data_IF_674688381327
#
_entry.id   IF_674688381327
#
_cell.length_a   1.000
_cell.length_b   1.000
_cell.length_c   1.000
_cell.angle_alpha   90.00
_cell.angle_beta   90.00
_cell.angle_gamma   90.00
#
_symmetry.space_group_name_H-M   'P 1'
#
loop_
_entity.id
_entity.type
_entity.pdbx_description
1 polymer ?
#
# COMPACT_ATOMS: atom_id res chain seq x y z
N UNK A 1 -55.60 16.49 -26.32
CA UNK A 1 -56.33 16.46 -27.69
C UNK A 1 -55.77 15.37 -28.86
N UNK A 2 -56.35 14.77 -29.45
CA UNK A 2 -55.70 13.37 -30.16
C UNK A 2 -55.21 14.25 -31.82
N UNK A 3 -54.29 14.17 -32.49
CA UNK A 3 -53.73 14.48 -33.60
C UNK A 3 -52.75 12.87 -33.90
N UNK A 4 -53.40 12.12 -34.35
CA UNK A 4 -53.26 10.55 -35.03
C UNK A 4 -52.44 11.30 -36.39
N UNK A 5 -51.27 11.29 -36.98
CA UNK A 5 -50.99 11.27 -38.65
C UNK A 5 -49.77 9.97 -38.82
N UNK A 6 -50.21 9.76 -39.46
CA UNK A 6 -49.70 8.21 -40.00
C UNK A 6 -49.03 8.70 -41.41
N UNK A 7 -48.09 8.43 -42.33
CA UNK A 7 -47.37 8.45 -43.17
C UNK A 7 -46.00 6.99 -43.34
N UNK A 8 -46.48 6.63 -44.53
CA UNK A 8 -46.18 5.56 -44.52
C UNK A 8 -44.75 4.75 -45.49
N UNK A 9 -44.45 3.53 -45.00
CA UNK A 9 -42.95 3.31 -45.45
C UNK A 9 -42.83 3.15 -46.88
N UNK A 10 -41.15 3.93 -46.65
CA UNK A 10 -40.63 3.94 -48.27
C UNK A 10 -39.27 2.75 -47.62
N UNK A 11 -39.57 1.47 -48.70
CA UNK A 11 -38.55 0.83 -49.02
C UNK A 11 -37.95 1.14 -50.21
N UNK A 12 -36.47 1.35 -49.62
CA UNK A 12 -35.42 1.71 -50.47
C UNK A 12 -34.85 0.63 -50.03
N UNK A 13 -34.58 -0.61 -50.83
CA UNK A 13 -33.31 -1.51 -51.17
C UNK A 13 -31.94 -0.99 -52.01
N UNK A 14 -31.05 -0.67 -51.62
CA UNK A 14 -29.68 -1.11 -52.01
C UNK A 14 -28.92 -1.92 -52.00
N UNK A 15 -28.97 -3.08 -52.47
CA UNK A 15 -27.99 -4.09 -53.03
C UNK A 15 -26.81 -3.70 -53.32
N UNK A 16 -25.69 -3.35 -53.33
CA UNK A 16 -24.27 -3.28 -53.72
C UNK A 16 -23.41 -4.10 -52.38
N UNK A 17 -22.37 -4.48 -53.79
CA UNK A 17 -21.77 -5.85 -53.27
C UNK A 17 -20.44 -5.36 -52.72
N UNK A 18 -19.75 -6.42 -52.31
CA UNK A 18 -18.34 -6.31 -51.73
C UNK A 18 -17.58 -5.45 -51.26
N UNK A 19 -17.03 -6.18 -49.49
CA UNK A 19 -15.52 -6.31 -49.64
C UNK A 19 -15.00 -6.78 -48.51
N UNK A 20 -14.40 -7.73 -48.25
CA UNK A 20 -13.75 -8.48 -46.96
C UNK A 20 -13.17 -7.76 -46.40
N UNK A 21 -13.57 -7.02 -44.94
CA UNK A 21 -12.11 -6.20 -44.74
C UNK A 21 -12.60 -6.56 -43.00
N UNK A 22 -11.70 -7.05 -42.35
CA UNK A 22 -11.92 -7.31 -40.84
C UNK A 22 -11.81 -6.41 -40.41
N UNK A 23 -12.55 -6.00 -39.10
CA UNK A 23 -12.50 -4.85 -38.76
C UNK A 23 -13.56 -4.89 -37.16
N UNK A 24 -12.93 -5.78 -36.59
CA UNK A 24 -13.78 -5.43 -34.93
C UNK A 24 -14.03 -3.84 -34.44
N UNK A 25 -14.94 -2.99 -35.16
CA UNK A 25 -15.36 -2.11 -34.58
C UNK A 25 -16.29 -2.50 -33.48
N UNK A 26 -15.37 -2.52 -31.98
CA UNK A 26 -15.65 -2.39 -30.79
C UNK A 26 -15.74 -1.24 -30.44
N UNK A 27 -16.92 -0.53 -29.72
CA UNK A 27 -17.12 0.96 -29.45
C UNK A 27 -16.03 1.16 -28.32
N UNK A 28 -14.83 1.77 -28.62
CA UNK A 28 -13.92 2.04 -27.32
C UNK A 28 -14.56 2.84 -26.28
N UNK A 29 -14.82 1.71 -24.94
CA UNK A 29 -15.37 2.44 -23.52
C UNK A 29 -14.21 2.90 -23.54
N UNK A 30 -14.25 4.00 -22.81
CA UNK A 30 -12.84 4.93 -22.46
C UNK A 30 -12.44 4.27 -21.00
N UNK A 31 -11.46 3.43 -20.86
CA UNK A 31 -11.20 3.00 -19.81
C UNK A 31 -11.19 3.31 -18.56
N UNK A 32 -11.93 2.98 -17.45
CA UNK A 32 -12.07 3.16 -16.10
C UNK A 32 -10.39 3.56 -15.51
N UNK A 33 -10.39 4.78 -15.06
CA UNK A 33 -9.24 5.06 -13.96
C UNK A 33 -8.76 3.82 -13.42
N UNK A 34 -8.48 3.06 -13.73
CA UNK A 34 -7.38 1.71 -13.25
C UNK A 34 -6.82 2.77 -11.71
N UNK A 35 -7.95 2.88 -10.66
CA UNK A 35 -7.56 2.81 -9.30
C UNK A 35 -6.64 2.01 -8.85
N UNK A 36 -5.56 1.90 -8.25
CA UNK A 36 -4.15 1.36 -8.19
C UNK A 36 -4.57 0.57 -7.04
N UNK A 37 -4.89 -0.94 -7.75
CA UNK A 37 -5.72 -2.34 -6.61
C UNK A 37 -5.13 -1.98 -5.40
N UNK A 38 -6.32 -1.33 -4.06
CA UNK A 38 -5.88 -1.01 -2.75
C UNK A 38 -5.97 -2.18 -1.96
N UNK A 39 -4.86 -3.21 -2.92
CA UNK A 39 -4.42 -4.70 -2.61
C UNK A 39 -2.94 -4.71 -1.86
N UNK A 40 -2.50 -4.97 -0.41
CA UNK A 40 -3.47 -4.53 0.33
C UNK A 40 -2.49 -3.82 1.10
N UNK A 41 -3.02 -2.37 1.95
CA UNK A 41 -2.07 -1.78 2.62
C UNK A 41 -1.78 -2.94 3.97
N UNK A 42 -1.91 -3.98 4.05
CA UNK A 42 -2.00 -4.64 5.54
C UNK A 42 -1.07 -5.37 5.13
N UNK A 43 0.00 -5.98 5.97
CA UNK A 43 1.28 -6.94 6.03
C UNK A 43 0.88 -7.44 7.25
N UNK A 44 1.11 -9.16 7.04
CA UNK A 44 1.79 -9.96 7.80
C UNK A 44 3.23 -9.77 8.21
N UNK A 45 3.43 -9.24 9.85
CA UNK A 45 4.58 -9.85 10.98
C UNK A 45 4.98 -11.07 11.64
N UNK A 46 5.52 -12.26 10.80
CA UNK A 46 6.02 -12.88 11.74
C UNK A 46 7.18 -13.29 12.30
N UNK A 47 6.92 -13.50 14.00
CA UNK A 47 7.84 -13.46 15.18
C UNK A 47 7.87 -14.96 15.57
N UNK A 48 8.63 -15.97 15.28
CA UNK A 48 8.31 -17.24 15.85
C UNK A 48 7.43 -17.86 15.35
N UNK A 49 6.16 -18.32 16.19
CA UNK A 49 5.31 -18.97 16.10
C UNK A 49 3.65 -17.75 15.92
N UNK A 50 4.20 -16.51 16.15
CA UNK A 50 3.29 -15.16 16.44
C UNK A 50 3.19 -14.77 14.74
N UNK A 51 1.96 -14.56 14.87
CA UNK A 51 1.86 -13.38 13.50
C UNK A 51 0.96 -12.35 14.04
N UNK A 52 1.34 -11.16 13.34
CA UNK A 52 0.67 -10.05 14.11
C UNK A 52 0.10 -8.88 12.58
N UNK A 53 -0.47 -8.35 12.63
CA UNK A 53 -0.93 -7.36 11.23
C UNK A 53 -0.52 -5.72 11.66
N UNK A 54 -0.49 -5.24 10.59
CA UNK A 54 -0.06 -4.08 10.51
C UNK A 54 -0.65 -3.58 9.35
N UNK A 55 -0.65 -2.34 9.64
CA UNK A 55 -1.70 -1.44 8.67
C UNK A 55 -0.74 0.17 8.12
N UNK A 56 -0.24 -0.31 6.96
CA UNK A 56 0.69 1.04 6.23
C UNK A 56 -0.36 1.98 5.87
N UNK A 57 0.63 3.37 5.84
CA UNK A 57 -0.27 4.42 5.47
C UNK A 57 -0.16 4.73 3.90
N UNK A 58 -1.17 5.41 3.67
CA UNK A 58 -1.37 5.33 1.89
C UNK A 58 -0.12 6.69 1.41
N UNK A 59 1.13 6.51 1.19
CA UNK A 59 2.43 7.50 1.21
C UNK A 59 3.50 6.16 0.46
N UNK A 60 4.43 7.68 -0.12
CA UNK A 60 5.15 6.95 -1.41
C UNK A 60 6.32 6.31 -0.69
N UNK A 61 6.91 6.40 0.63
CA UNK A 61 7.58 5.88 1.62
C UNK A 61 7.17 3.76 2.04
N UNK A 62 5.76 4.17 2.40
CA UNK A 62 4.86 2.71 2.48
C UNK A 62 4.65 2.35 1.73
N UNK A 63 4.92 2.95 0.25
CA UNK A 63 4.17 1.96 -1.08
C UNK A 63 5.95 1.32 -1.51
N UNK A 64 6.81 2.23 -1.09
CA UNK A 64 8.05 1.51 -1.38
C UNK A 64 8.26 0.36 -0.96
N UNK A 65 8.17 0.34 0.38
CA UNK A 65 8.49 -0.90 1.52
C UNK A 65 7.39 -1.79 0.87
N UNK A 66 6.18 -1.94 0.62
CA UNK A 66 5.17 -2.71 0.52
C UNK A 66 5.83 -3.57 -0.84
N UNK A 67 6.65 -2.75 -2.00
CA UNK A 67 6.65 -3.11 -3.26
C UNK A 67 8.02 -4.43 -2.55
N UNK A 68 8.59 -4.39 -1.90
CA UNK A 68 10.00 -4.89 -1.31
C UNK A 68 9.14 -6.51 -0.72
N UNK A 69 8.42 -6.35 -0.30
CA UNK A 69 8.01 -7.90 0.09
C UNK A 69 7.88 -9.16 -0.66
N UNK A 70 8.18 -10.05 -0.04
CA UNK A 70 8.48 -10.57 1.10
C UNK A 70 9.81 -10.39 1.71
N UNK A 71 10.09 -9.44 2.67
CA UNK A 71 11.16 -9.63 3.48
C UNK A 71 11.14 -10.34 5.09
N UNK A 72 12.49 -11.54 4.80
CA UNK A 72 12.93 -11.93 6.53
C UNK A 72 14.19 -11.19 6.48
N UNK A 73 14.48 -10.75 7.87
CA UNK A 73 15.27 -9.61 8.30
C UNK A 73 15.47 -9.96 9.83
N UNK A 74 16.33 -9.65 10.62
CA UNK A 74 16.59 -9.41 12.19
C UNK A 74 16.48 -7.76 12.17
N UNK A 75 15.11 -7.97 13.13
CA UNK A 75 14.80 -6.18 13.90
C UNK A 75 15.72 -6.19 15.14
N UNK A 76 16.96 -5.54 14.96
CA UNK A 76 17.59 -4.92 15.97
C UNK A 76 17.00 -4.25 17.34
N UNK A 77 17.17 -4.76 18.58
CA UNK A 77 16.40 -4.14 20.03
C UNK A 77 17.45 -2.83 19.96
N UNK A 78 16.62 -1.46 19.66
CA UNK A 78 17.26 -0.15 20.04
C UNK A 78 16.36 0.16 21.09
N UNK A 79 17.81 1.46 21.86
CA UNK A 79 17.42 2.00 23.12
C UNK A 79 16.53 1.78 24.36
N UNK A 80 17.29 0.48 24.37
CA UNK A 80 16.64 -0.32 25.33
C UNK A 80 15.11 -0.68 25.63
N UNK A 81 14.59 -1.61 24.13
CA UNK A 81 13.33 -1.58 23.92
C UNK A 81 12.40 -0.91 23.86
N UNK A 82 12.87 0.82 23.12
CA UNK A 82 11.94 1.36 22.93
C UNK A 82 11.74 1.23 21.52
N UNK A 83 12.70 0.62 20.49
CA UNK A 83 12.30 0.39 18.74
C UNK A 83 13.35 -0.52 18.36
N UNK A 84 12.51 -1.45 17.64
CA UNK A 84 12.89 -2.44 17.01
C UNK A 84 13.12 -2.17 15.40
N UNK A 85 14.15 -2.03 15.11
CA UNK A 85 15.42 -1.48 13.93
C UNK A 85 15.18 -2.13 12.86
N UNK A 86 15.54 -1.91 11.56
CA UNK A 86 16.74 -2.46 10.32
C UNK A 86 16.58 -1.77 9.48
N UNK A 87 17.35 -1.89 8.66
CA UNK A 87 18.34 -1.08 7.44
C UNK A 87 17.42 -1.76 6.18
N UNK A 88 16.80 -0.98 5.39
CA UNK A 88 16.52 -1.73 3.83
C UNK A 88 17.47 -0.90 3.38
N UNK A 89 17.99 -2.11 2.11
CA UNK A 89 19.26 -1.99 1.54
C UNK A 89 18.35 -2.30 0.14
N UNK A 90 18.35 -1.17 -0.72
CA UNK A 90 18.45 0.34 -0.79
C UNK A 90 17.63 1.20 0.59
N UNK A 91 18.03 2.28 0.58
CA UNK A 91 17.55 3.02 1.65
C UNK A 91 15.63 3.11 0.87
N UNK A 92 14.52 3.46 1.83
CA UNK A 92 13.41 3.73 1.29
C UNK A 92 13.26 5.51 0.61
N UNK A 93 12.21 5.49 -0.49
CA UNK A 93 11.72 6.69 -0.62
C UNK A 93 11.38 7.58 0.43
N UNK A 94 11.78 8.69 0.42
CA UNK A 94 11.30 9.71 1.40
C UNK A 94 10.96 10.85 0.83
N UNK A 95 11.22 11.02 -0.35
CA UNK A 95 10.91 12.54 -1.06
C UNK A 95 9.46 12.47 -0.87
N UNK A 96 9.06 13.63 -0.73
CA UNK A 96 7.77 14.54 -0.65
C UNK A 96 6.84 13.61 0.18
N UNK A 97 7.58 13.32 1.21
CA UNK A 97 6.43 12.57 2.40
C UNK A 97 6.57 12.95 3.46
N UNK A 98 5.56 13.32 4.22
CA UNK A 98 5.44 14.47 5.54
C UNK A 98 6.21 13.91 6.43
N UNK A 99 7.13 14.97 7.17
CA UNK A 99 7.81 14.45 8.29
C UNK A 99 7.03 14.88 9.36
N UNK A 100 7.37 14.53 10.56
CA UNK A 100 6.47 14.80 12.10
C UNK A 100 5.88 14.33 12.78
N UNK A 101 6.21 13.01 13.64
CA UNK A 101 5.20 12.61 14.57
C UNK A 101 6.24 12.52 15.94
N UNK A 102 4.94 12.40 16.63
CA UNK A 102 5.13 11.67 18.33
C UNK A 102 4.94 9.69 18.38
N UNK A 103 6.13 8.97 18.16
CA UNK A 103 5.37 8.05 17.81
C UNK A 103 4.79 7.65 19.00
N UNK A 104 3.65 6.08 18.67
CA UNK A 104 3.57 5.36 19.78
C UNK A 104 3.63 4.18 19.45
N UNK A 105 3.43 2.88 20.73
CA UNK A 105 3.78 1.73 20.74
C UNK A 105 2.79 1.24 19.75
N UNK A 106 3.47 0.20 18.54
CA UNK A 106 2.80 -0.13 17.72
C UNK A 106 3.46 1.05 16.27
N UNK A 107 3.59 2.32 16.55
CA UNK A 107 4.18 2.95 15.26
C UNK A 107 5.10 2.64 14.13
N UNK A 108 4.94 2.58 13.03
CA UNK A 108 5.92 1.97 12.07
C UNK A 108 6.66 3.26 11.50
N UNK A 109 7.89 3.55 11.47
CA UNK A 109 8.28 4.77 11.14
C UNK A 109 9.51 4.40 10.57
N UNK A 110 10.23 5.86 9.33
CA UNK A 110 11.50 5.86 8.96
C UNK A 110 12.19 7.19 9.95
N UNK A 111 13.34 6.78 10.32
CA UNK A 111 14.04 7.93 10.79
C UNK A 111 15.02 8.42 9.45
N UNK A 112 14.83 9.29 9.18
CA UNK A 112 14.93 9.57 7.75
C UNK A 112 16.61 10.50 7.58
N UNK A 113 16.94 10.99 9.17
CA UNK A 113 18.72 10.94 8.90
C UNK A 113 19.39 9.56 8.45
N UNK A 114 18.91 8.69 9.20
CA UNK A 114 19.58 7.02 8.89
C UNK A 114 19.23 6.33 8.02
N UNK A 115 17.71 6.22 7.14
CA UNK A 115 16.95 5.62 6.45
C UNK A 115 16.61 4.25 7.16
N UNK A 116 16.69 4.14 8.62
CA UNK A 116 16.46 3.11 9.10
C UNK A 116 14.68 3.03 8.84
N UNK A 117 14.07 1.71 9.01
CA UNK A 117 12.94 1.28 9.90
C UNK A 117 12.70 1.34 11.11
N UNK A 118 11.64 2.23 12.06
CA UNK A 118 11.81 1.39 13.44
C UNK A 118 10.36 1.35 13.63
N UNK A 119 10.15 -0.11 14.14
CA UNK A 119 8.84 0.00 15.15
C UNK A 119 8.72 0.09 16.62
N UNK A 120 8.02 1.36 17.16
CA UNK A 120 8.27 1.84 18.28
C UNK A 120 7.28 0.63 19.36
N UNK A 121 7.81 0.30 20.43
CA UNK A 121 7.68 -0.57 21.79
C UNK A 121 7.33 0.56 22.61
N UNK A 122 7.53 1.40 22.83
CA UNK A 122 7.43 2.80 23.80
C UNK A 122 7.21 3.85 23.12
N UNK A 123 5.97 5.10 23.69
CA UNK A 123 5.93 6.27 23.26
C UNK A 123 7.27 6.90 23.00
N UNK A 124 7.25 7.50 22.31
CA UNK A 124 8.27 8.67 22.50
C UNK A 124 7.92 10.16 21.79
N UNK A 125 8.79 11.36 22.12
CA UNK A 125 8.92 12.67 21.95
C UNK A 125 8.32 12.54 20.85
N UNK A 126 7.75 14.40 20.08
CA UNK A 126 7.61 14.47 18.98
C UNK A 126 9.15 14.52 18.03
N UNK A 127 9.42 14.17 16.97
CA UNK A 127 10.42 14.14 16.14
C UNK A 127 10.21 14.32 14.51
N UNK A 128 10.58 15.67 14.16
CA UNK A 128 10.57 16.21 13.06
C UNK A 128 11.17 15.57 11.57
N UNK A 129 12.15 14.35 12.34
CA UNK A 129 13.26 13.84 11.34
C UNK A 129 12.22 12.28 11.40
N UNK A 130 11.07 11.90 12.15
CA UNK A 130 10.30 10.56 11.95
C UNK A 130 9.28 11.23 10.94
N UNK A 131 9.11 9.86 9.82
CA UNK A 131 8.04 9.84 8.80
C UNK A 131 7.17 8.50 9.20
N UNK A 132 5.84 8.65 9.46
CA UNK A 132 5.49 7.51 9.83
C UNK A 132 4.93 6.92 8.79
N UNK A 133 4.73 5.54 8.53
CA UNK A 133 4.56 4.49 7.16
C UNK A 133 3.99 3.57 7.53
N UNK A 134 3.61 3.16 8.73
CA UNK A 134 2.14 2.16 9.33
C UNK A 134 2.06 2.60 10.80
N UNK A 135 1.67 1.34 11.32
CA UNK A 135 1.23 0.56 12.71
C UNK A 135 0.95 -0.34 12.86
N UNK A 136 1.31 -1.38 13.63
CA UNK A 136 0.60 -2.21 14.03
C UNK A 136 -0.53 -2.29 14.51
N UNK A 137 -1.38 -3.44 14.06
CA UNK A 137 -2.77 -3.42 14.54
C UNK A 137 -3.27 -4.00 15.88
N UNK A 138 -4.49 -3.45 16.62
CA UNK A 138 -4.36 -3.90 17.97
C UNK A 138 -3.93 -3.79 19.28
N UNK A 139 -2.65 -4.95 19.43
CA UNK A 139 -2.03 -5.55 20.59
C UNK A 139 -1.06 -5.96 20.41
N UNK A 140 -1.18 -6.21 18.57
CA UNK A 140 0.10 -7.24 17.87
C UNK A 140 1.52 -6.38 18.66
N UNK A 141 1.50 -5.22 18.87
CA UNK A 141 3.40 -4.75 19.36
C UNK A 141 3.36 -5.62 21.03
N UNK A 142 2.59 -6.41 21.44
CA UNK A 142 3.60 -7.32 22.74
C UNK A 142 3.84 -8.17 22.21
N UNK A 143 4.01 -8.73 20.53
CA UNK A 143 4.78 -9.82 20.57
C UNK A 143 5.95 -9.40 20.19
N UNK A 144 6.28 -8.15 19.53
CA UNK A 144 7.97 -7.65 19.42
C UNK A 144 8.67 -7.02 20.33
N UNK A 145 7.67 -6.64 21.46
CA UNK A 145 8.42 -6.14 22.70
C UNK A 145 8.86 -6.76 23.37
N UNK A 146 9.77 -7.56 23.01
CA UNK A 146 10.79 -8.43 24.18
C UNK A 146 12.05 -7.91 23.89
N UNK A 147 13.09 -8.19 24.83
CA UNK A 147 14.40 -7.90 24.56
C UNK A 147 14.94 -9.06 23.97
N UNK A 148 16.05 -7.79 23.13
CA UNK A 148 16.98 -8.61 21.80
C UNK A 148 16.33 -8.78 20.75
N UNK A 149 17.16 -9.03 19.76
CA UNK A 149 16.97 -8.91 18.51
C UNK A 149 16.07 -9.92 17.91
N UNK A 150 15.32 -9.90 17.24
CA UNK A 150 13.82 -10.75 16.87
C UNK A 150 14.38 -10.99 15.38
N UNK A 151 14.21 -12.26 14.94
CA UNK A 151 14.23 -12.16 13.20
C UNK A 151 12.80 -12.89 13.05
N UNK A 152 12.33 -11.98 12.33
CA UNK A 152 10.94 -11.52 11.48
C UNK A 152 10.49 -11.65 9.84
N UNK A 153 9.66 -12.42 9.48
CA UNK A 153 9.66 -12.40 8.17
C UNK A 153 7.79 -11.50 8.31
N UNK A 154 8.15 -10.56 7.03
CA UNK A 154 7.33 -9.72 6.46
C UNK A 154 6.74 -9.88 5.03
N UNK A 155 4.99 -9.94 5.12
CA UNK A 155 4.57 -10.11 4.31
C UNK A 155 3.25 -9.50 3.46
N UNK A 156 3.03 -9.30 2.68
CA UNK A 156 1.50 -8.78 2.04
C UNK A 156 0.71 -9.41 2.54
N UNK A 157 -0.34 -8.92 2.92
CA UNK A 157 -1.69 -9.81 3.34
C UNK A 157 -2.75 -9.88 1.95
#
# INVERSE_FOLDING_TARGET
MKKLLLIPLLLLTVLSMAACGGGDDEPFRPGQPETPDVSSLNVNITVGDRTVTATMEDNAAARDFLSRLPLEITLNDYNNMTEKIFYPDPALTTEGVTRGCAPTPGDITIYAPWGNVAIFCKSWSHSNDLIKIGRIDGNGIEALSIAGDIPVKIERR
#
